data_IF_180018002192
#
_entry.id   IF_180018002192
#
_cell.length_a   1.000
_cell.length_b   1.000
_cell.length_c   1.000
_cell.angle_alpha   90.00
_cell.angle_beta   90.00
_cell.angle_gamma   90.00
#
_symmetry.space_group_name_H-M   'P 1'
#
loop_
_entity.id
_entity.type
_entity.pdbx_description
1 polymer ?
#
# COMPACT_ATOMS: atom_id res chain seq x y z
N UNK A 1 -22.75 2.98 22.27
CA UNK A 1 -22.31 3.93 21.10
C UNK A 1 -23.38 3.70 20.07
N UNK A 2 -24.03 5.26 20.03
CA UNK A 2 -24.91 4.83 18.69
C UNK A 2 -23.92 4.96 17.13
N UNK A 3 -24.59 4.20 16.15
CA UNK A 3 -23.41 4.21 15.00
C UNK A 3 -23.58 5.54 14.32
N UNK A 4 -24.17 6.53 14.38
CA UNK A 4 -24.37 8.22 14.45
C UNK A 4 -23.38 8.43 14.57
N UNK A 5 -22.74 8.12 16.56
CA UNK A 5 -21.58 9.06 16.90
C UNK A 5 -20.35 8.53 16.38
N UNK A 6 -19.94 7.17 15.82
CA UNK A 6 -18.70 6.76 15.69
C UNK A 6 -18.95 7.49 13.95
N UNK A 7 -19.57 7.84 13.13
CA UNK A 7 -19.89 8.17 12.14
C UNK A 7 -19.68 9.90 12.19
N UNK A 8 -19.73 10.28 13.11
CA UNK A 8 -19.22 11.92 13.67
C UNK A 8 -17.67 11.67 13.98
N UNK A 9 -17.04 10.63 14.97
CA UNK A 9 -16.14 10.87 15.29
C UNK A 9 -14.94 10.45 14.19
N UNK A 10 -15.36 9.46 13.06
CA UNK A 10 -14.64 8.93 11.99
C UNK A 10 -14.46 10.66 10.65
N UNK A 11 -15.78 11.48 10.73
CA UNK A 11 -15.66 12.42 10.13
C UNK A 11 -14.69 13.55 10.32
N UNK A 12 -14.39 14.03 11.66
CA UNK A 12 -13.94 14.88 12.57
C UNK A 12 -12.35 14.14 12.42
N UNK A 13 -11.86 13.16 12.75
CA UNK A 13 -10.65 12.64 12.12
C UNK A 13 -10.54 12.91 11.28
N UNK A 14 -11.20 12.35 10.00
CA UNK A 14 -10.92 13.12 8.64
C UNK A 14 -10.58 14.68 8.53
N UNK A 15 -11.55 15.57 8.99
CA UNK A 15 -10.95 16.84 8.91
C UNK A 15 -9.61 17.61 9.18
N UNK A 16 -9.03 16.31 10.09
CA UNK A 16 -7.80 16.58 10.38
C UNK A 16 -6.53 16.51 9.20
N UNK A 17 -6.79 15.29 8.30
CA UNK A 17 -5.91 15.05 7.51
C UNK A 17 -6.57 15.84 5.84
N UNK A 18 -7.46 16.00 6.09
CA UNK A 18 -8.13 16.15 4.80
C UNK A 18 -7.77 17.75 4.17
N UNK A 19 -7.20 17.84 2.64
CA UNK A 19 -6.87 18.69 2.08
C UNK A 19 -5.77 19.94 2.64
N UNK A 20 -5.37 21.19 1.85
CA UNK A 20 -4.76 22.07 2.56
C UNK A 20 -4.84 23.38 1.61
N UNK A 21 -4.75 24.48 1.94
CA UNK A 21 -4.63 25.53 0.61
C UNK A 21 -2.94 25.32 -0.13
N UNK A 22 -2.36 24.26 0.08
CA UNK A 22 -0.97 24.33 -0.67
C UNK A 22 -1.01 23.62 -1.76
N UNK A 23 -1.20 23.88 -3.05
CA UNK A 23 -1.01 23.70 -4.48
C UNK A 23 0.16 22.44 -4.49
N UNK A 24 1.57 22.34 -3.99
CA UNK A 24 2.56 21.71 -3.81
C UNK A 24 2.39 20.55 -2.98
N UNK A 25 1.39 20.67 -1.96
CA UNK A 25 1.25 19.18 -1.55
C UNK A 25 0.07 18.46 -2.01
N UNK A 26 -0.74 18.85 -3.11
CA UNK A 26 -1.95 18.71 -3.49
C UNK A 26 -1.54 17.80 -4.95
N UNK A 27 -0.34 18.48 -5.18
CA UNK A 27 0.25 17.91 -6.53
C UNK A 27 1.31 16.16 -6.16
N UNK A 28 1.75 16.84 -4.75
CA UNK A 28 2.74 15.98 -4.67
C UNK A 28 1.74 14.59 -4.06
N UNK A 29 0.62 14.98 -3.15
CA UNK A 29 -0.30 13.81 -2.89
C UNK A 29 -1.20 12.90 -3.93
N UNK A 30 -1.28 13.70 -5.34
CA UNK A 30 -1.69 13.28 -6.35
C UNK A 30 -0.72 11.98 -7.00
N UNK A 31 0.63 13.17 -7.18
CA UNK A 31 1.62 11.59 -7.32
C UNK A 31 1.86 10.71 -6.74
N UNK A 32 1.96 11.11 -5.40
CA UNK A 32 1.89 9.72 -4.42
C UNK A 32 0.73 9.09 -4.17
N UNK A 33 -0.49 8.75 -4.48
CA UNK A 33 -1.64 7.93 -5.08
C UNK A 33 -1.61 7.54 -5.75
N UNK A 34 -0.60 7.68 -6.83
CA UNK A 34 -0.41 6.92 -8.21
C UNK A 34 -0.32 5.85 -8.54
N UNK A 35 -0.78 5.19 -8.85
CA UNK A 35 -0.01 3.67 -8.97
C UNK A 35 1.13 3.68 -9.88
N UNK A 36 0.92 3.95 -10.86
CA UNK A 36 2.74 4.51 -11.95
C UNK A 36 3.45 5.00 -10.93
N UNK A 37 3.23 5.95 -9.89
CA UNK A 37 4.30 6.07 -9.12
C UNK A 37 5.18 5.14 -8.51
N UNK A 38 4.74 4.21 -8.58
CA UNK A 38 5.14 2.98 -7.56
C UNK A 38 5.99 1.97 -8.22
N UNK A 39 5.99 1.97 -9.90
CA UNK A 39 6.50 0.99 -10.77
C UNK A 39 7.73 0.67 -10.41
N UNK A 40 8.79 1.60 -10.14
CA UNK A 40 10.07 1.09 -9.69
C UNK A 40 10.57 0.81 -8.80
N UNK A 41 9.64 0.82 -7.59
CA UNK A 41 9.46 -0.42 -6.47
C UNK A 41 9.16 -1.64 -6.76
N UNK A 42 7.86 -2.00 -7.32
CA UNK A 42 7.66 -3.21 -7.54
C UNK A 42 8.28 -3.72 -9.03
N UNK A 43 9.42 -2.69 -9.77
CA UNK A 43 10.15 -3.43 -10.23
C UNK A 43 11.74 -4.06 -9.35
N UNK A 44 11.69 -3.18 -8.50
CA UNK A 44 13.42 -3.77 -7.66
C UNK A 44 12.62 -4.49 -6.75
N UNK A 45 11.61 -4.78 -6.03
CA UNK A 45 11.15 -6.19 -5.50
C UNK A 45 11.17 -7.20 -6.36
N UNK A 46 10.44 -7.08 -7.81
CA UNK A 46 10.70 -8.23 -8.46
C UNK A 46 12.71 -8.73 -8.89
N UNK A 47 13.48 -7.95 -8.98
CA UNK A 47 14.92 -7.83 -9.21
C UNK A 47 15.69 -8.49 -8.13
N UNK A 48 14.83 -7.89 -6.98
CA UNK A 48 15.65 -8.62 -5.44
C UNK A 48 15.42 -10.24 -5.59
N UNK A 49 13.78 -10.71 -6.14
CA UNK A 49 13.40 -11.81 -6.06
C UNK A 49 13.77 -12.77 -6.92
N UNK A 50 14.58 -12.36 -8.49
CA UNK A 50 15.44 -12.87 -9.31
C UNK A 50 16.58 -12.99 -8.75
N UNK A 51 17.50 -12.37 -7.85
CA UNK A 51 19.35 -12.37 -7.60
C UNK A 51 19.00 -13.29 -6.75
N UNK A 52 18.16 -13.48 -5.67
CA UNK A 52 18.15 -13.89 -4.89
C UNK A 52 17.37 -15.35 -4.79
N UNK A 53 16.82 -15.98 -6.47
CA UNK A 53 16.53 -17.67 -5.72
C UNK A 53 16.64 -18.20 -7.37
N UNK A 54 17.24 -19.14 -6.97
CA UNK A 54 17.92 -19.97 -8.07
C UNK A 54 17.06 -20.40 -9.31
N UNK A 55 16.02 -20.80 -8.84
CA UNK A 55 15.28 -21.50 -10.05
C UNK A 55 13.60 -21.11 -10.11
N UNK A 56 13.61 -21.31 -11.85
CA UNK A 56 12.22 -20.32 -12.28
C UNK A 56 10.96 -20.41 -11.59
N UNK A 57 11.04 -21.22 -10.85
CA UNK A 57 9.66 -22.31 -10.17
C UNK A 57 10.10 -21.57 -8.61
N UNK A 58 10.23 -21.16 -8.49
CA UNK A 58 10.89 -20.49 -7.39
C UNK A 58 10.21 -18.71 -7.33
N UNK A 59 10.63 -18.07 -8.56
CA UNK A 59 10.28 -17.01 -8.89
C UNK A 59 9.33 -17.03 -9.02
N UNK A 60 8.93 -17.81 -10.29
CA UNK A 60 6.99 -17.52 -10.53
C UNK A 60 5.99 -17.90 -9.00
N UNK A 61 6.58 -18.83 -8.37
CA UNK A 61 5.83 -18.93 -7.44
C UNK A 61 5.59 -17.70 -6.02
N UNK A 62 6.95 -16.40 -6.23
CA UNK A 62 6.76 -15.69 -5.40
C UNK A 62 6.11 -14.51 -5.92
N UNK A 63 6.10 -14.32 -7.19
CA UNK A 63 5.50 -13.60 -8.12
C UNK A 63 3.95 -13.87 -8.40
N UNK A 64 4.04 -15.09 -8.00
CA UNK A 64 2.36 -15.45 -8.16
C UNK A 64 1.72 -15.20 -6.96
N UNK A 65 2.59 -15.46 -6.14
CA UNK A 65 1.98 -14.94 -4.73
C UNK A 65 2.05 -13.64 -4.25
N UNK A 66 2.94 -12.45 -4.94
CA UNK A 66 2.19 -11.29 -4.87
C UNK A 66 1.36 -10.19 -5.55
N UNK A 67 1.03 -11.45 -6.71
CA UNK A 67 -0.22 -11.50 -7.88
C UNK A 67 -1.47 -11.34 -6.95
N UNK A 68 -1.56 -12.57 -6.06
CA UNK A 68 -2.55 -13.20 -5.41
C UNK A 68 -2.47 -12.09 -4.21
N UNK A 69 -1.87 -11.74 -3.49
CA UNK A 69 -2.16 -10.62 -2.38
C UNK A 69 -2.90 -9.57 -3.24
N UNK A 70 -2.64 -8.90 -4.11
CA UNK A 70 -3.49 -8.05 -4.60
C UNK A 70 -4.99 -8.52 -5.28
N UNK A 71 -4.67 -9.77 -5.65
CA UNK A 71 -6.29 -10.13 -6.27
C UNK A 71 -7.23 -10.63 -5.64
N UNK A 72 -6.84 -10.90 -4.14
CA UNK A 72 -7.82 -11.31 -2.74
C UNK A 72 -7.65 -9.94 -2.18
N UNK A 73 -7.09 -9.11 -2.13
CA UNK A 73 -7.32 -8.09 -1.06
C UNK A 73 -7.91 -7.01 -1.94
N UNK A 74 -7.80 -6.80 -3.21
CA UNK A 74 -8.76 -6.19 -4.31
C UNK A 74 -10.00 -6.79 -4.60
N UNK A 75 -10.07 -7.90 -4.80
CA UNK A 75 -11.33 -8.38 -4.63
C UNK A 75 -12.41 -8.70 -3.63
N UNK A 76 -11.77 -9.02 -2.45
CA UNK A 76 -12.56 -9.21 -1.14
C UNK A 76 -13.15 -7.66 -0.96
N UNK A 77 -12.34 -6.69 -0.89
CA UNK A 77 -12.06 -5.30 -0.63
C UNK A 77 -13.86 -4.88 -1.73
N UNK A 78 -13.02 -4.91 -2.67
CA UNK A 78 -14.19 -4.03 -4.14
C UNK A 78 -15.64 -4.70 -4.61
N UNK A 79 -15.53 -6.81 -4.45
CA UNK A 79 -16.07 -7.47 -4.94
C UNK A 79 -17.29 -8.02 -3.97
N UNK A 80 -16.49 -7.71 -2.71
CA UNK A 80 -17.72 -8.41 -1.37
C UNK A 80 -17.95 -7.10 -0.42
N UNK A 81 -17.13 -6.57 0.44
CA UNK A 81 -16.95 -5.56 1.37
C UNK A 81 -18.08 -4.29 1.14
N UNK A 82 -17.40 -3.77 -0.36
CA UNK A 82 -17.92 -2.51 -0.52
C UNK A 82 -19.54 -2.58 -0.86
N UNK A 83 -20.25 -3.37 -1.52
CA UNK A 83 -21.41 -3.66 -1.85
C UNK A 83 -21.87 -4.17 -0.73
N UNK A 84 -21.33 -4.92 0.09
CA UNK A 84 -21.99 -5.04 1.44
C UNK A 84 -22.49 -3.85 2.00
N UNK A 85 -21.39 -2.96 2.57
CA UNK A 85 -21.19 -1.73 3.22
C UNK A 85 -21.91 -0.71 2.75
N UNK A 86 -22.19 -0.53 1.18
CA UNK A 86 -22.52 0.17 0.54
C UNK A 86 -22.30 1.75 1.00
N UNK A 87 -21.20 1.95 1.87
CA UNK A 87 -21.32 3.22 2.14
C UNK A 87 -20.73 4.38 1.60
N UNK A 88 -21.34 5.55 1.86
CA UNK A 88 -20.36 6.96 0.32
C UNK A 88 -19.15 7.21 0.92
N UNK A 89 -18.58 7.53 -0.26
CA UNK A 89 -17.50 8.38 0.01
C UNK A 89 -17.41 9.64 0.57
N UNK A 90 -16.52 10.58 1.45
CA UNK A 90 -16.87 11.71 2.23
C UNK A 90 -16.86 12.84 1.08
N UNK A 91 -16.02 12.64 -0.20
CA UNK A 91 -16.58 13.70 -1.22
C UNK A 91 -17.87 13.57 -1.99
N UNK A 92 -18.88 12.48 -1.94
CA UNK A 92 -19.98 12.31 -2.24
C UNK A 92 -21.37 12.38 -1.52
N UNK A 93 -20.82 12.05 -0.29
CA UNK A 93 -21.70 11.66 1.02
C UNK A 93 -22.67 13.14 0.82
N UNK A 94 -24.22 13.01 0.95
CA UNK A 94 -24.75 13.97 0.62
C UNK A 94 -24.85 15.17 2.12
N UNK A 95 -24.33 14.45 3.53
CA UNK A 95 -23.96 15.42 4.33
C UNK A 95 -23.50 15.93 5.12
N UNK A 96 -22.09 15.81 4.18
CA UNK A 96 -20.42 16.16 4.68
C UNK A 96 -20.01 16.43 3.45
N UNK A 97 -20.06 16.50 2.37
CA UNK A 97 -19.66 16.67 0.99
C UNK A 97 -19.26 18.04 0.48
N UNK A 98 -19.88 18.92 1.13
CA UNK A 98 -20.01 20.60 1.15
C UNK A 98 -18.58 21.04 2.43
N UNK A 99 -17.98 19.95 3.18
CA UNK A 99 -17.62 20.24 4.33
C UNK A 99 -15.92 19.42 3.97
N UNK A 100 -15.54 18.86 2.56
CA UNK A 100 -14.76 18.08 2.48
C UNK A 100 -14.19 18.43 1.24
N UNK A 101 -12.60 18.80 1.25
CA UNK A 101 -12.01 19.55 0.68
C UNK A 101 -11.83 18.41 -0.29
N UNK A 102 -11.73 18.74 -2.03
CA UNK A 102 -11.51 17.95 -3.20
C UNK A 102 -10.28 18.83 -4.02
N UNK A 103 -9.24 17.90 -4.06
CA UNK A 103 -8.04 18.18 -5.07
C UNK A 103 -8.40 18.07 -6.19
N UNK A 104 -8.19 18.32 -7.22
CA UNK A 104 -8.04 18.08 -8.74
C UNK A 104 -9.91 17.84 -9.39
N UNK A 105 -11.07 18.14 -8.70
CA UNK A 105 -12.33 17.45 -8.67
C UNK A 105 -12.27 15.83 -8.60
N UNK A 106 -11.15 15.19 -7.80
CA UNK A 106 -11.47 13.86 -7.62
C UNK A 106 -12.12 13.49 -6.88
N UNK A 107 -13.50 12.91 -7.73
CA UNK A 107 -14.43 12.40 -6.98
C UNK A 107 -14.72 10.98 -7.30
N UNK A 108 -14.90 9.54 -6.77
CA UNK A 108 -14.57 8.39 -7.22
C UNK A 108 -16.29 7.91 -6.93
N UNK A 109 -16.56 7.31 -7.96
CA UNK A 109 -17.85 6.99 -7.84
C UNK A 109 -18.13 5.38 -6.85
N UNK A 110 -17.48 4.87 -7.07
CA UNK A 110 -17.66 3.75 -6.41
C UNK A 110 -18.04 3.94 -4.74
N UNK A 111 -18.61 2.68 -3.44
CA UNK A 111 -18.41 2.81 -2.46
C UNK A 111 -16.79 3.11 -1.25
N UNK A 112 -17.33 3.61 -0.27
CA UNK A 112 -16.11 3.94 0.58
C UNK A 112 -15.67 2.70 1.04
N UNK A 113 -16.17 1.74 1.96
CA UNK A 113 -15.48 1.17 3.10
C UNK A 113 -15.68 -0.48 2.12
N UNK A 114 -14.52 -1.36 2.41
CA UNK A 114 -13.32 -0.39 3.00
C UNK A 114 -12.35 -0.34 1.51
N UNK A 115 -11.05 1.00 1.89
CA UNK A 115 -10.19 1.41 1.44
C UNK A 115 -9.80 -0.04 0.64
N UNK A 116 -9.87 -0.64 -0.45
CA UNK A 116 -9.00 -0.89 -1.34
C UNK A 116 -7.35 -0.73 -1.96
N UNK A 117 -6.37 0.54 -1.67
CA UNK A 117 -6.07 1.06 -1.96
C UNK A 117 -4.38 0.49 -0.16
N UNK A 118 -5.39 0.57 0.95
CA UNK A 118 -4.94 0.23 2.15
C UNK A 118 -4.85 -1.14 2.40
N UNK A 119 -5.34 -2.21 1.64
CA UNK A 119 -5.51 -3.53 1.38
C UNK A 119 -4.39 -4.43 0.69
N UNK A 120 -4.43 -3.73 -0.69
CA UNK A 120 -3.30 -4.02 -1.54
C UNK A 120 -2.00 -3.53 -0.84
N UNK A 121 -1.84 -2.37 -1.11
CA UNK A 121 0.07 -2.17 0.00
C UNK A 121 0.20 -2.43 0.76
N UNK A 122 -0.90 -2.48 1.70
CA UNK A 122 -1.06 -3.81 2.67
C UNK A 122 -0.25 -4.93 2.60
N UNK A 123 -1.12 -5.61 2.00
CA UNK A 123 -0.59 -6.76 1.57
C UNK A 123 0.45 -7.38 1.39
N UNK A 124 0.93 -6.42 0.18
CA UNK A 124 1.96 -6.70 -0.46
C UNK A 124 3.49 -6.20 0.66
N UNK A 125 3.24 -4.96 1.55
CA UNK A 125 4.43 -4.89 2.74
C UNK A 125 4.18 -6.15 3.77
N UNK A 126 2.77 -6.81 4.24
CA UNK A 126 3.33 -8.19 4.72
C UNK A 126 3.96 -9.32 4.35
N UNK A 127 3.56 -9.66 2.90
CA UNK A 127 4.34 -10.52 2.40
C UNK A 127 5.37 -10.52 1.90
N UNK A 128 5.64 -9.21 1.67
CA UNK A 128 7.52 -9.43 1.28
C UNK A 128 7.98 -8.87 2.34
N UNK A 129 7.84 -8.55 3.99
CA UNK A 129 8.52 -8.13 5.07
C UNK A 129 8.79 -9.59 5.63
N UNK A 130 7.59 -11.01 5.44
CA UNK A 130 7.89 -12.19 5.98
C UNK A 130 8.63 -13.06 5.23
N UNK A 131 8.65 -12.88 4.02
CA UNK A 131 9.83 -13.34 2.75
C UNK A 131 10.88 -13.06 3.03
N UNK A 132 11.35 -11.83 3.15
CA UNK A 132 12.77 -10.97 3.39
C UNK A 132 13.18 -11.17 4.51
N UNK A 133 12.30 -11.21 5.86
CA UNK A 133 12.95 -10.78 7.33
C UNK A 133 13.34 -10.21 7.36
N UNK A 134 14.08 -8.78 6.55
CA UNK A 134 14.51 -7.47 6.93
C UNK A 134 13.59 -7.03 7.97
N UNK A 135 13.85 -6.18 9.19
CA UNK A 135 13.08 -5.28 9.78
C UNK A 135 13.80 -3.51 9.52
N UNK A 136 14.73 -3.22 8.51
CA UNK A 136 14.74 -2.14 8.01
C UNK A 136 13.47 -2.18 6.37
N UNK A 137 13.55 -3.54 5.67
CA UNK A 137 12.65 -3.85 4.71
C UNK A 137 11.31 -3.50 5.40
N UNK A 138 11.00 -4.11 6.26
CA UNK A 138 9.55 -4.13 6.49
C UNK A 138 9.18 -2.47 6.84
N UNK A 139 9.51 -1.90 8.13
CA UNK A 139 9.83 -0.80 8.54
C UNK A 139 9.20 0.40 7.07
N UNK A 140 10.21 -0.10 6.59
CA UNK A 140 10.16 0.85 4.71
C UNK A 140 8.47 0.95 4.17
N UNK A 141 8.40 -0.99 3.83
CA UNK A 141 7.33 -1.55 3.10
C UNK A 141 5.95 -0.85 3.92
N UNK A 142 5.86 -0.58 5.13
CA UNK A 142 5.33 -0.56 6.44
C UNK A 142 4.55 0.79 5.88
N UNK A 143 5.89 1.83 6.02
CA UNK A 143 5.54 3.39 6.04
C UNK A 143 5.17 3.77 4.67
N UNK A 144 5.47 3.03 3.55
CA UNK A 144 5.33 3.07 2.19
C UNK A 144 3.85 3.09 2.10
N UNK A 145 3.28 2.10 3.20
CA UNK A 145 1.54 1.11 2.60
C UNK A 145 1.04 2.50 3.50
N UNK A 146 1.36 2.79 4.76
CA UNK A 146 0.99 4.42 5.47
C UNK A 146 0.97 6.05 4.86
N UNK A 147 2.04 5.52 4.39
CA UNK A 147 1.88 7.00 3.53
C UNK A 147 0.81 6.54 2.33
N UNK A 148 0.59 5.90 1.27
CA UNK A 148 -0.51 5.58 0.38
C UNK A 148 -1.70 5.42 1.04
N UNK A 149 -1.82 5.26 2.59
CA UNK A 149 -3.32 5.21 3.44
C UNK A 149 -3.25 6.64 3.92
N UNK A 150 -2.55 7.46 3.84
CA UNK A 150 -2.92 8.75 4.29
C UNK A 150 -3.12 9.84 3.15
N UNK A 151 -2.43 9.28 1.81
CA UNK A 151 -2.97 10.13 0.34
C UNK A 151 -4.45 9.88 0.35
N UNK A 152 -4.82 9.07 0.75
CA UNK A 152 -6.32 8.39 0.91
C UNK A 152 -7.35 9.42 1.87
N UNK A 153 -7.01 9.72 3.11
CA UNK A 153 -7.43 10.53 4.08
C UNK A 153 -7.05 12.11 3.13
N UNK A 154 -6.29 12.41 2.67
CA UNK A 154 -5.91 14.14 2.05
C UNK A 154 -6.90 14.12 0.99
N UNK A 155 -6.87 13.08 0.58
CA UNK A 155 -8.38 13.77 -1.08
C UNK A 155 -9.38 13.56 -0.20
N UNK A 156 -9.94 13.21 0.54
CA UNK A 156 -11.14 12.83 0.71
C UNK A 156 -12.20 11.89 0.17
N UNK A 157 -11.36 11.00 0.09
CA UNK A 157 -11.91 9.48 -0.64
C UNK A 157 -12.32 8.72 -0.14
N UNK A 158 -11.89 8.11 1.27
CA UNK A 158 -12.10 7.28 2.32
C UNK A 158 -12.05 7.87 3.96
N UNK A 159 -12.68 7.49 4.48
CA UNK A 159 -12.95 8.04 6.08
C UNK A 159 -11.50 7.20 6.67
N UNK A 160 -11.23 8.03 7.97
CA UNK A 160 -10.41 6.77 8.79
C UNK A 160 -10.96 5.40 9.01
N UNK A 161 -11.61 4.86 9.42
CA UNK A 161 -12.40 3.69 9.47
C UNK A 161 -11.76 2.52 8.22
N UNK A 162 -12.49 3.55 6.91
CA UNK A 162 -11.99 2.54 5.79
C UNK A 162 -10.74 1.81 5.77
N UNK A 163 -9.57 2.93 6.09
CA UNK A 163 -8.38 2.96 6.15
C UNK A 163 -7.92 1.51 7.07
N UNK A 164 -8.19 1.69 8.10
CA UNK A 164 -8.04 0.87 9.34
C UNK A 164 -8.29 -0.97 8.75
N UNK A 165 -10.18 -0.46 8.55
CA UNK A 165 -10.44 -1.54 7.58
C UNK A 165 -9.54 -2.28 6.95
N UNK A 166 -9.19 -1.56 5.86
CA UNK A 166 -8.24 -1.97 5.10
C UNK A 166 -6.85 -2.63 5.42
N UNK A 167 -6.16 -1.75 6.10
CA UNK A 167 -4.85 -2.40 6.72
C UNK A 167 -5.16 -3.77 7.09
N UNK A 168 -6.37 -3.93 8.25
CA UNK A 168 -6.90 -5.63 8.95
C UNK A 168 -6.46 -6.66 8.02
N UNK A 169 -7.63 -6.15 6.65
CA UNK A 169 -7.52 -6.79 5.54
C UNK A 169 -6.50 -7.31 4.88
N UNK A 170 -5.19 -6.33 4.50
CA UNK A 170 -4.30 -6.45 3.73
C UNK A 170 -3.49 -7.23 4.43
N UNK A 171 -3.17 -6.56 6.34
CA UNK A 171 -2.46 -7.89 7.56
C UNK A 171 -3.11 -9.24 6.79
N UNK A 172 -3.84 -9.41 6.75
CA UNK A 172 -4.84 -10.94 7.06
C UNK A 172 -4.45 -11.44 5.49
N UNK A 173 -4.61 -11.20 4.56
CA UNK A 173 -4.42 -11.42 3.00
C UNK A 173 -2.93 -11.85 3.12
N UNK A 174 -2.28 -10.74 3.15
CA UNK A 174 -0.55 -10.82 2.79
C UNK A 174 -0.27 -11.95 3.55
N UNK A 175 -0.45 -12.38 5.30
CA UNK A 175 -0.29 -13.44 5.87
C UNK A 175 -0.90 -14.75 5.35
N UNK A 176 -1.89 -14.75 4.60
CA UNK A 176 -2.11 -16.17 4.40
C UNK A 176 -2.09 -16.68 3.28
N UNK A 177 -1.58 -15.43 2.49
CA UNK A 177 -0.83 -15.73 0.99
C UNK A 177 0.54 -16.40 1.22
N UNK A 178 1.40 -15.41 2.36
CA UNK A 178 2.32 -15.93 2.74
C UNK A 178 2.62 -17.46 3.30
N UNK A 179 1.63 -17.72 4.36
CA UNK A 179 1.55 -18.92 4.76
C UNK A 179 1.32 -20.08 3.37
N UNK A 180 0.94 -19.80 2.52
CA UNK A 180 0.56 -20.70 1.60
C UNK A 180 1.54 -20.88 0.67
N UNK A 181 2.54 -19.65 -0.07
CA UNK A 181 3.53 -19.32 -0.31
C UNK A 181 5.08 -20.43 0.44
N UNK A 182 4.57 -20.35 2.10
CA UNK A 182 5.80 -20.92 2.24
C UNK A 182 5.95 -22.39 3.01
N UNK A 183 4.34 -23.27 2.60
CA UNK A 183 3.60 -24.46 2.39
C UNK A 183 4.50 -25.00 1.11
N UNK A 184 4.01 -24.23 0.29
CA UNK A 184 4.17 -24.42 -1.14
C UNK A 184 6.08 -24.62 -1.39
N UNK A 185 6.91 -23.69 -0.63
CA UNK A 185 8.52 -23.26 -1.33
C UNK A 185 9.31 -24.75 -0.64
N UNK A 186 8.08 -24.94 0.43
CA UNK A 186 9.49 -25.86 1.18
C UNK A 186 8.91 -27.69 0.59
N UNK A 187 8.12 -27.58 -0.25
CA UNK A 187 8.29 -29.28 -1.08
C UNK A 187 8.86 -28.66 -2.24
N UNK A 188 9.24 -27.42 -3.00
CA UNK A 188 10.27 -26.93 -4.01
C UNK A 188 11.79 -27.40 -3.43
N UNK A 189 12.31 -26.16 -1.96
CA UNK A 189 13.96 -26.07 -1.53
C UNK A 189 13.44 -27.26 -0.03
N UNK A 190 14.81 -27.51 0.16
CA UNK A 190 15.01 -27.85 1.43
C UNK A 190 15.11 -26.26 2.56
N UNK A 191 14.52 -26.45 3.58
CA UNK A 191 14.83 -25.06 4.57
C UNK A 191 16.45 -24.61 5.00
N UNK A 192 16.93 -23.88 4.15
CA UNK A 192 18.19 -23.82 4.76
C UNK A 192 18.47 -21.97 5.34
N UNK A 193 18.62 -22.05 6.52
CA UNK A 193 18.83 -21.29 7.51
C UNK A 193 20.22 -20.56 7.11
N UNK A 194 20.12 -19.00 7.06
CA UNK A 194 21.61 -18.37 6.72
C UNK A 194 21.75 -17.83 7.99
N UNK A 195 22.99 -18.09 8.42
CA UNK A 195 23.47 -17.35 9.98
C UNK A 195 24.99 -16.32 9.11
N UNK A 196 24.52 -14.69 8.54
CA UNK A 196 25.45 -14.61 8.11
C UNK A 196 24.96 -13.05 8.61
N UNK A 197 26.47 -12.17 8.49
CA UNK A 197 25.73 -10.64 8.54
C UNK A 197 25.15 -10.27 6.92
N UNK A 198 26.03 -10.56 5.87
CA UNK A 198 25.48 -10.41 4.24
C UNK A 198 23.98 -10.77 4.27
N UNK A 199 23.38 -11.55 4.70
CA UNK A 199 22.31 -12.18 4.25
C UNK A 199 21.03 -12.58 5.30
N UNK A 200 20.29 -11.97 5.08
CA UNK A 200 18.88 -12.21 5.90
C UNK A 200 18.65 -14.01 6.49
N UNK A 201 17.88 -14.23 7.35
CA UNK A 201 17.63 -15.50 7.70
C UNK A 201 17.02 -16.10 6.63
N UNK A 202 16.28 -15.66 5.76
CA UNK A 202 15.76 -16.45 4.67
C UNK A 202 16.65 -16.50 3.33
N UNK A 203 17.96 -15.83 3.57
CA UNK A 203 18.85 -15.71 2.27
C UNK A 203 18.55 -14.89 1.23
N UNK A 204 18.28 -13.58 1.38
CA UNK A 204 18.22 -12.16 1.15
C UNK A 204 19.40 -11.92 0.93
N UNK A 205 20.43 -11.22 0.58
CA UNK A 205 21.48 -10.23 0.32
C UNK A 205 20.93 -9.03 1.19
N UNK A 206 21.48 -8.34 2.03
CA UNK A 206 21.49 -6.78 3.02
C UNK A 206 21.76 -5.79 1.92
N UNK A 207 22.39 -5.63 0.72
CA UNK A 207 22.87 -5.35 -0.27
C UNK A 207 21.40 -4.97 -1.35
N UNK A 208 21.10 -5.90 -1.84
CA UNK A 208 19.78 -5.74 -2.40
C UNK A 208 18.34 -5.04 -2.00
N UNK A 209 18.81 -5.09 -0.30
CA UNK A 209 17.47 -4.30 0.40
C UNK A 209 17.84 -2.65 0.56
N UNK A 210 19.58 -2.49 0.46
CA UNK A 210 19.71 -0.66 0.29
C UNK A 210 19.23 -0.37 -1.32
N UNK A 211 19.16 -1.54 -2.23
CA UNK A 211 18.95 -1.11 -3.74
C UNK A 211 17.85 -0.49 -3.44
N UNK A 212 16.81 -1.55 -2.74
CA UNK A 212 15.49 -0.54 -2.72
C UNK A 212 14.97 0.35 -2.57
N UNK A 213 15.79 0.68 -0.60
CA UNK A 213 15.93 2.15 -0.26
C UNK A 213 15.78 2.83 -0.95
N UNK A 214 17.06 2.78 -2.18
CA UNK A 214 18.29 3.57 -2.58
C UNK A 214 16.53 3.58 -3.81
N UNK A 215 15.89 2.67 -4.48
CA UNK A 215 14.81 3.17 -6.00
C UNK A 215 14.13 4.26 -5.27
N UNK A 216 13.81 3.64 -3.57
CA UNK A 216 12.46 4.63 -2.99
C UNK A 216 12.59 6.06 -2.73
N UNK A 217 14.11 6.06 -2.21
CA UNK A 217 14.10 7.46 -1.94
C UNK A 217 14.39 8.10 -3.20
N UNK A 218 14.97 7.93 -4.68
CA UNK A 218 15.16 8.71 -5.48
C UNK A 218 13.54 8.80 -6.00
N UNK A 219 12.68 7.74 -6.05
CA UNK A 219 11.21 8.00 -6.45
C UNK A 219 10.57 8.95 -5.76
N UNK A 220 10.64 9.40 -4.04
CA UNK A 220 10.22 10.43 -3.36
C UNK A 220 10.68 11.63 -4.18
N UNK A 221 12.44 11.67 -4.26
CA UNK A 221 12.77 13.17 -4.78
C UNK A 221 11.94 13.41 -5.92
N UNK A 222 11.92 12.04 -6.84
CA UNK A 222 11.29 12.65 -8.35
C UNK A 222 10.05 13.27 -8.45
N UNK A 223 9.45 12.70 -7.25
CA UNK A 223 8.04 13.36 -6.70
C UNK A 223 7.60 14.67 -6.70
N UNK A 224 8.62 14.82 -5.58
CA UNK A 224 9.03 16.07 -5.00
C UNK A 224 9.61 17.03 -5.88
N UNK A 225 10.31 16.93 -6.77
CA UNK A 225 10.41 17.78 -7.75
C UNK A 225 9.50 17.98 -8.81
N UNK A 226 9.13 16.56 -8.94
CA UNK A 226 7.85 16.89 -10.03
C UNK A 226 6.80 17.85 -9.49
N UNK A 227 6.34 17.80 -8.27
CA UNK A 227 5.42 18.57 -7.82
C UNK A 227 6.04 20.14 -7.41
N UNK A 228 7.23 20.26 -7.00
CA UNK A 228 7.84 21.79 -7.33
C UNK A 228 7.70 22.66 -9.14
N UNK A 229 8.00 21.26 -10.11
CA UNK A 229 8.18 22.04 -11.28
C UNK A 229 6.22 22.31 -12.22
N UNK A 230 5.81 21.51 -11.83
CA UNK A 230 4.12 21.54 -11.79
C UNK A 230 3.96 22.91 -11.26
N UNK A 231 4.84 23.45 -10.31
CA UNK A 231 3.83 24.50 -9.53
C UNK A 231 4.73 26.30 -10.07
N UNK A 232 5.45 25.83 -10.92
CA UNK A 232 6.47 26.84 -11.15
C UNK A 232 6.03 27.18 -12.93
N UNK A 233 5.37 26.28 -13.42
CA UNK A 233 4.87 26.31 -15.04
C UNK A 233 6.19 25.79 -15.80
N UNK A 234 7.11 25.62 -15.38
CA UNK A 234 8.28 25.43 -16.13
C UNK A 234 7.95 24.19 -17.12
#
# INVERSE_FOLDING_TARGET
MDFSSIQDIDFQILQWFNGSNNVILDQLVMALTSGFTWIPLYLVLFIIVMRNNETVGQIGLIVGCAFLCILFADGIAEGIIKPLAARWRPSNDPLVKYSVQVVDNLRLKDYSFCSAHAANTMAIAVFFSLLVRSRMLTFTLVAWSLVNCWTRLYLGVHYPLDIVCGILLGIVVGTLVYLFFHRMYRRMSPEIKYVSNQYTSTGYDCDDIDMIMTVLMLTLVYVILRAVVLMTGL
#
